data_IF_616097995894
#
_entry.id   IF_616097995894
#
_cell.length_a   1.000
_cell.length_b   1.000
_cell.length_c   1.000
_cell.angle_alpha   90.00
_cell.angle_beta   90.00
_cell.angle_gamma   90.00
#
_symmetry.space_group_name_H-M   'P 1'
#
loop_
_entity.id
_entity.type
_entity.pdbx_description
1 polymer ?
#
# COMPACT_ATOMS: atom_id res chain seq x y z
N UNK A 1 -13.91 -5.97 -28.10
CA UNK A 1 -15.08 -5.93 -26.71
C UNK A 1 -13.79 -5.58 -25.53
N UNK A 2 -14.29 -4.82 -24.67
CA UNK A 2 -14.01 -4.06 -23.95
C UNK A 2 -14.46 -4.82 -22.78
N UNK A 3 -13.49 -5.63 -21.73
CA UNK A 3 -13.64 -6.36 -20.77
C UNK A 3 -13.72 -5.31 -19.76
N UNK A 4 -15.18 -5.28 -19.35
CA UNK A 4 -15.69 -4.62 -18.20
C UNK A 4 -15.00 -5.02 -17.10
N UNK A 5 -13.18 -4.68 -16.71
CA UNK A 5 -13.04 -5.30 -15.08
C UNK A 5 -13.91 -4.84 -14.61
N UNK A 6 -14.40 -5.69 -13.65
CA UNK A 6 -15.52 -5.49 -12.37
C UNK A 6 -13.93 -5.11 -11.37
N UNK A 7 -14.65 -4.02 -10.71
CA UNK A 7 -14.20 -3.27 -9.69
C UNK A 7 -14.74 -3.97 -8.12
N UNK A 8 -13.58 -4.21 -7.60
CA UNK A 8 -13.34 -4.82 -6.49
C UNK A 8 -13.78 -4.03 -5.27
N UNK A 9 -14.11 -4.31 -4.16
CA UNK A 9 -14.10 -3.26 -3.12
C UNK A 9 -13.11 -3.38 -2.35
N UNK A 10 -12.57 -2.23 -2.13
CA UNK A 10 -11.13 -2.39 -1.73
C UNK A 10 -10.98 -2.87 -0.74
N UNK A 11 -9.97 -4.00 -0.57
CA UNK A 11 -9.47 -4.77 0.57
C UNK A 11 -8.38 -3.74 1.55
N UNK A 12 -8.17 -2.34 2.21
CA UNK A 12 -7.66 -2.14 3.08
C UNK A 12 -7.22 -2.43 4.47
N UNK A 13 -6.31 -2.96 4.76
CA UNK A 13 -6.46 -3.43 6.46
C UNK A 13 -5.59 -2.43 7.03
N UNK A 14 -5.88 -1.65 8.39
CA UNK A 14 -4.67 -1.27 9.36
C UNK A 14 -4.53 -2.00 10.54
N UNK A 15 -3.13 -2.68 10.65
CA UNK A 15 -3.03 -3.13 12.39
C UNK A 15 -3.34 -1.71 13.57
N UNK A 16 -3.84 -2.05 14.24
CA UNK A 16 -4.02 -1.18 15.70
C UNK A 16 -2.70 -1.18 16.11
N UNK A 17 -1.93 -0.34 16.26
CA UNK A 17 -0.73 -0.99 16.84
C UNK A 17 -0.89 0.40 18.28
N UNK A 18 -2.01 0.71 18.87
CA UNK A 18 -1.98 1.86 19.91
C UNK A 18 -2.37 0.16 21.10
N UNK A 19 -2.76 -1.09 20.98
CA UNK A 19 -2.73 -1.92 21.74
C UNK A 19 -1.16 -2.33 21.64
N UNK A 20 -0.64 -2.16 22.74
CA UNK A 20 1.08 -2.61 22.74
C UNK A 20 1.62 -4.25 22.43
N UNK A 21 0.36 -4.69 21.82
CA UNK A 21 0.35 -6.24 21.77
C UNK A 21 0.71 -6.85 20.21
N UNK A 22 0.94 -5.72 19.32
CA UNK A 22 1.95 -6.04 18.34
C UNK A 22 3.14 -5.98 18.65
N UNK A 23 4.12 -7.05 18.63
CA UNK A 23 5.45 -6.97 19.21
C UNK A 23 6.61 -5.98 17.89
N UNK A 24 7.50 -6.33 18.31
CA UNK A 24 8.45 -5.52 17.20
C UNK A 24 8.57 -5.93 16.01
N UNK A 25 8.53 -7.33 15.81
CA UNK A 25 7.83 -7.70 14.51
C UNK A 25 6.55 -8.37 13.70
N UNK A 26 6.36 -7.39 13.28
CA UNK A 26 5.17 -6.96 13.08
C UNK A 26 4.92 -8.15 11.35
N UNK A 27 5.56 -8.02 10.67
CA UNK A 27 5.60 -9.08 9.70
C UNK A 27 4.86 -10.63 10.51
N UNK A 28 5.80 -10.97 11.26
CA UNK A 28 5.51 -11.95 11.75
C UNK A 28 3.52 -12.48 12.07
N UNK A 29 3.37 -10.65 12.82
CA UNK A 29 2.02 -10.88 13.52
C UNK A 29 1.02 -10.70 11.93
N UNK A 30 1.54 -10.15 10.58
CA UNK A 30 0.72 -10.39 9.33
C UNK A 30 0.62 -11.70 8.85
N UNK A 31 1.94 -12.44 9.02
CA UNK A 31 1.92 -13.84 8.36
C UNK A 31 1.24 -14.84 9.25
N UNK A 32 0.90 -14.02 11.12
CA UNK A 32 -0.04 -15.15 11.75
C UNK A 32 -1.44 -14.51 11.42
N UNK A 33 -1.59 -13.42 11.06
CA UNK A 33 -3.29 -12.89 10.28
C UNK A 33 -4.00 -13.62 9.35
N UNK A 34 -2.62 -13.44 8.40
CA UNK A 34 -3.29 -14.24 7.24
C UNK A 34 -3.24 -15.98 7.32
N UNK A 35 -2.69 -16.64 8.11
CA UNK A 35 -3.04 -18.29 8.42
C UNK A 35 -4.14 -18.13 9.39
N UNK A 36 -4.31 -17.44 10.30
CA UNK A 36 -5.82 -17.34 10.97
C UNK A 36 -7.08 -17.05 9.94
N UNK A 37 -7.04 -16.34 9.33
CA UNK A 37 -7.86 -16.03 8.00
C UNK A 37 -8.01 -17.57 7.59
N UNK A 38 -7.50 -18.71 7.52
CA UNK A 38 -7.54 -19.86 6.82
C UNK A 38 -7.06 -19.71 5.76
N UNK A 39 -5.85 -19.23 5.09
CA UNK A 39 -5.15 -19.54 4.32
C UNK A 39 -3.77 -20.39 4.19
N UNK A 40 -4.61 -21.29 3.09
CA UNK A 40 -3.60 -22.57 3.51
C UNK A 40 -2.42 -22.67 2.04
N UNK A 41 -1.38 -23.33 2.36
CA UNK A 41 -0.36 -23.31 1.29
C UNK A 41 0.37 -21.61 1.50
N UNK A 42 1.36 -21.38 0.15
CA UNK A 42 2.37 -20.25 0.51
C UNK A 42 1.33 -18.51 0.44
N UNK A 43 2.12 -17.83 0.84
CA UNK A 43 1.52 -16.56 0.99
C UNK A 43 2.91 -15.76 0.23
N UNK A 44 2.11 -15.54 -1.16
CA UNK A 44 2.08 -14.64 -2.39
C UNK A 44 2.33 -13.34 -1.46
N UNK A 45 3.19 -12.53 -1.05
CA UNK A 45 3.24 -10.70 -0.43
C UNK A 45 4.30 -10.14 -1.04
N UNK A 46 4.21 -8.64 -0.88
CA UNK A 46 5.44 -8.07 -0.54
C UNK A 46 4.88 -7.30 0.44
N UNK A 47 7.15 -6.95 0.46
CA UNK A 47 7.10 -6.42 2.14
C UNK A 47 7.92 -4.75 1.62
N UNK A 48 7.43 -4.10 2.33
CA UNK A 48 7.89 -2.88 2.83
C UNK A 48 8.42 -2.43 3.51
N UNK A 49 9.24 -2.85 4.58
CA UNK A 49 10.15 -2.12 6.35
C UNK A 49 9.93 -1.08 6.00
N UNK A 50 10.46 -0.18 7.24
CA UNK A 50 10.61 0.70 7.78
C UNK A 50 12.08 1.48 6.97
N UNK A 51 13.00 0.51 6.93
CA UNK A 51 14.14 1.22 6.42
C UNK A 51 14.87 0.09 5.61
N UNK A 52 14.91 -1.16 5.91
CA UNK A 52 15.46 -1.92 4.53
C UNK A 52 14.36 -2.61 4.00
N UNK A 53 15.47 -3.13 2.42
CA UNK A 53 14.57 -4.15 1.46
C UNK A 53 15.10 -3.40 0.23
N UNK A 54 15.99 -2.51 0.45
CA UNK A 54 16.90 -2.18 -1.02
C UNK A 54 17.76 -2.55 -1.13
N UNK A 55 18.58 -3.11 -2.05
CA UNK A 55 19.98 -3.38 -2.38
C UNK A 55 20.72 -1.78 -2.92
N UNK A 56 21.91 -2.13 -1.46
CA UNK A 56 22.13 -0.34 -1.58
C UNK A 56 23.09 -0.08 -2.33
N UNK A 57 23.57 -1.00 -3.57
CA UNK A 57 24.79 -1.56 -4.30
C UNK A 57 24.03 -1.38 -5.73
N UNK A 58 22.88 -1.29 -5.47
CA UNK A 58 22.04 -1.56 -7.35
C UNK A 58 21.60 -0.43 -7.33
N UNK A 59 21.20 0.44 -9.02
CA UNK A 59 20.35 1.05 -9.15
C UNK A 59 18.64 1.02 -8.18
N UNK A 60 18.16 2.36 -9.01
CA UNK A 60 16.87 2.46 -8.56
C UNK A 60 15.79 1.52 -8.95
N UNK A 61 16.24 1.68 -10.67
CA UNK A 61 15.71 0.72 -11.66
C UNK A 61 16.23 -0.63 -11.32
N UNK A 62 17.18 -0.86 -10.97
CA UNK A 62 17.63 -2.87 -10.91
C UNK A 62 16.72 -3.03 -9.17
N UNK A 63 16.87 -1.80 -8.28
CA UNK A 63 15.88 -3.02 -7.32
C UNK A 63 14.45 -2.76 -8.01
N UNK A 64 13.90 -2.09 -8.71
CA UNK A 64 12.51 -1.93 -9.64
C UNK A 64 12.76 -3.55 -10.10
N UNK A 65 13.48 -3.99 -10.91
CA UNK A 65 13.25 -5.39 -11.68
C UNK A 65 13.33 -6.35 -10.91
N UNK A 66 13.91 -6.42 -9.78
CA UNK A 66 14.17 -7.12 -8.82
C UNK A 66 13.19 -8.01 -8.44
N UNK A 67 11.78 -7.22 -8.70
CA UNK A 67 10.68 -8.06 -7.84
C UNK A 67 9.67 -8.18 -9.00
N UNK A 68 9.58 -7.29 -10.16
CA UNK A 68 8.73 -6.78 -11.15
C UNK A 68 8.90 -8.15 -12.07
N UNK A 69 10.08 -8.80 -11.79
CA UNK A 69 10.38 -9.38 -13.40
C UNK A 69 10.66 -10.68 -12.89
N UNK A 70 9.92 -12.02 -13.31
CA UNK A 70 10.46 -13.23 -13.21
C UNK A 70 11.61 -13.45 -13.70
N UNK A 71 12.68 -13.81 -12.47
CA UNK A 71 14.35 -14.61 -12.45
C UNK A 71 14.41 -14.89 -14.04
N UNK A 72 13.57 -15.67 -14.59
CA UNK A 72 14.22 -16.41 -15.99
C UNK A 72 13.30 -15.13 -17.01
N UNK A 73 13.20 -14.32 -16.90
CA UNK A 73 13.08 -12.64 -17.63
C UNK A 73 14.35 -12.40 -17.92
N UNK A 74 14.93 -12.02 -16.68
CA UNK A 74 15.77 -10.70 -16.28
C UNK A 74 17.28 -10.60 -17.12
N UNK A 75 17.11 -11.14 -18.40
CA UNK A 75 18.54 -11.35 -19.89
C UNK A 75 18.55 -9.85 -19.80
N UNK A 76 17.93 -8.94 -20.24
CA UNK A 76 18.01 -7.95 -20.26
C UNK A 76 17.17 -6.65 -19.56
N UNK A 77 18.18 -6.18 -18.62
CA UNK A 77 17.75 -5.17 -17.67
C UNK A 77 17.14 -3.96 -18.23
N UNK A 78 17.12 -3.45 -18.71
CA UNK A 78 16.49 -2.16 -19.68
C UNK A 78 15.50 -2.17 -20.30
N UNK A 79 15.65 -3.17 -21.21
CA UNK A 79 14.54 -3.41 -22.49
C UNK A 79 13.30 -3.68 -21.24
N UNK A 80 13.31 -4.55 -19.86
CA UNK A 80 12.10 -4.89 -19.02
C UNK A 80 11.88 -3.87 -18.41
N UNK A 81 12.46 -2.76 -17.74
CA UNK A 81 11.99 -1.85 -17.23
C UNK A 81 11.38 -0.75 -17.47
N UNK A 82 11.42 -0.04 -18.85
CA UNK A 82 10.91 0.47 -20.50
C UNK A 82 9.91 -0.38 -20.36
N UNK A 83 9.54 -1.60 -20.55
CA UNK A 83 8.39 -2.39 -20.98
C UNK A 83 7.59 -2.43 -19.55
N UNK A 84 8.21 -2.96 -18.34
CA UNK A 84 7.33 -2.84 -17.45
C UNK A 84 6.67 -1.44 -17.15
N UNK A 85 7.41 -0.20 -17.30
CA UNK A 85 6.37 0.76 -16.73
C UNK A 85 5.57 1.41 -17.89
N UNK A 86 5.90 1.03 -18.91
CA UNK A 86 4.78 1.05 -20.06
C UNK A 86 3.65 0.39 -20.26
N UNK A 87 3.59 -0.88 -19.25
CA UNK A 87 2.24 -1.52 -19.08
C UNK A 87 1.98 -1.45 -18.03
N UNK A 88 2.42 -0.99 -17.06
CA UNK A 88 2.02 -0.57 -15.57
C UNK A 88 0.31 0.17 -15.92
N UNK A 89 -0.69 -0.15 -15.42
CA UNK A 89 -2.19 -0.26 -15.41
C UNK A 89 -2.59 1.05 -14.24
N UNK A 90 -1.91 0.77 -13.46
CA UNK A 90 -1.90 1.53 -12.29
C UNK A 90 -1.28 3.38 -12.67
N UNK A 91 -2.23 4.00 -12.88
CA UNK A 91 -1.74 5.63 -13.67
C UNK A 91 -0.84 6.10 -12.05
N UNK A 92 -1.10 6.19 -10.65
CA UNK A 92 -0.82 6.72 -9.82
C UNK A 92 0.83 6.11 -9.39
N UNK A 93 0.79 4.63 -9.72
CA UNK A 93 2.09 4.02 -9.62
C UNK A 93 3.13 4.97 -11.01
N UNK A 94 2.44 5.05 -12.22
CA UNK A 94 3.37 5.92 -12.94
C UNK A 94 3.99 7.16 -12.88
N UNK A 95 2.78 8.31 -11.85
CA UNK A 95 3.47 9.05 -10.99
C UNK A 95 4.58 9.14 -9.38
N UNK A 96 4.51 7.32 -9.01
CA UNK A 96 5.61 7.61 -8.16
C UNK A 96 6.69 7.78 -8.64
N UNK A 97 7.02 6.37 -10.13
CA UNK A 97 8.02 6.29 -10.46
C UNK A 97 8.68 7.62 -11.10
N UNK A 98 7.94 8.56 -11.61
CA UNK A 98 8.51 9.47 -12.12
C UNK A 98 8.75 10.63 -10.66
N UNK A 99 8.47 10.74 -9.80
CA UNK A 99 9.04 11.31 -8.27
C UNK A 99 10.51 10.70 -7.78
N UNK A 100 10.90 9.45 -8.68
CA UNK A 100 11.86 8.77 -8.24
C UNK A 100 13.30 9.58 -8.50
N UNK A 101 13.42 10.17 -9.70
CA UNK A 101 13.61 11.23 -10.36
C UNK A 101 15.32 10.34 -10.30
N UNK A 102 15.97 10.51 -11.46
CA UNK A 102 16.94 9.70 -12.04
C UNK A 102 17.41 8.08 -11.42
N UNK A 103 16.35 7.22 -11.86
CA UNK A 103 16.47 5.26 -12.00
C UNK A 103 17.79 5.27 -11.92
N UNK A 104 18.54 5.90 -12.39
CA UNK A 104 20.11 5.34 -12.44
C UNK A 104 20.88 5.37 -11.50
N UNK A 105 20.38 6.15 -10.19
CA UNK A 105 21.23 6.90 -8.78
C UNK A 105 21.41 5.21 -8.68
N UNK A 106 21.98 5.18 -7.78
CA UNK A 106 22.46 4.24 -6.74
C UNK A 106 21.57 4.23 -5.47
N UNK A 107 20.65 3.36 -4.87
CA UNK A 107 20.50 2.98 -3.80
C UNK A 107 21.26 3.83 -2.45
N UNK A 108 22.01 3.68 -2.17
CA UNK A 108 22.48 3.94 -1.16
C UNK A 108 23.33 5.71 -0.66
N UNK A 109 23.25 6.17 -2.54
CA UNK A 109 23.14 8.03 -2.50
C UNK A 109 21.87 8.31 -2.31
N UNK A 110 20.55 7.77 -2.20
CA UNK A 110 19.68 8.10 -1.91
C UNK A 110 19.01 9.11 -0.30
N UNK A 111 18.72 10.42 -0.27
CA UNK A 111 18.31 10.78 1.03
C UNK A 111 17.12 9.47 1.40
N UNK A 112 16.90 9.64 2.81
CA UNK A 112 16.20 9.01 3.59
C UNK A 112 14.24 8.75 2.57
N UNK A 113 13.91 10.24 2.64
CA UNK A 113 12.31 10.28 2.29
C UNK A 113 12.24 9.69 0.54
N UNK A 114 13.41 9.65 -0.35
CA UNK A 114 13.78 9.19 -1.55
C UNK A 114 13.63 7.55 -1.38
N UNK A 115 14.82 6.94 -0.57
CA UNK A 115 14.97 5.57 0.09
C UNK A 115 13.54 4.89 0.41
N UNK A 116 12.97 5.78 1.27
CA UNK A 116 11.39 5.35 1.19
C UNK A 116 10.30 4.89 0.34
N UNK A 117 10.38 5.82 -0.53
CA UNK A 117 9.41 6.04 -1.74
C UNK A 117 9.85 4.69 -2.75
N UNK A 118 11.17 4.68 -2.82
CA UNK A 118 11.92 3.43 -3.93
C UNK A 118 11.17 2.37 -3.05
N UNK A 119 11.36 1.96 -1.84
CA UNK A 119 10.95 0.49 -1.27
C UNK A 119 9.43 0.84 -1.63
N UNK A 120 8.72 1.74 -1.31
CA UNK A 120 7.02 1.52 -1.55
C UNK A 120 7.31 1.55 -2.81
N UNK A 121 7.45 1.50 -3.44
CA UNK A 121 7.38 1.87 -5.13
C UNK A 121 7.36 0.38 -5.65
N UNK A 122 8.89 -0.30 -5.54
CA UNK A 122 9.27 -1.69 -5.67
C UNK A 122 8.06 -2.55 -4.57
N UNK A 123 7.38 -2.14 -3.60
CA UNK A 123 6.79 -2.57 -3.08
C UNK A 123 5.34 -3.14 -3.63
N UNK A 124 4.89 -2.01 -4.05
CA UNK A 124 3.30 -2.19 -5.28
C UNK A 124 4.03 -2.34 -6.85
N UNK A 125 5.28 -2.52 -7.26
CA UNK A 125 5.37 -3.49 -8.28
C UNK A 125 5.57 -4.60 -8.51
N UNK A 126 6.02 -5.21 -7.49
CA UNK A 126 5.94 -6.50 -7.02
C UNK A 126 4.82 -7.13 -7.42
N UNK A 127 4.51 -8.32 -8.15
CA UNK A 127 2.94 -9.10 -8.26
C UNK A 127 2.61 -10.38 -7.26
N UNK A 128 1.99 -9.46 -5.88
CA UNK A 128 1.65 -10.53 -4.95
C UNK A 128 0.69 -9.96 -4.81
N UNK A 129 -0.36 -11.08 -3.94
CA UNK A 129 -1.45 -11.21 -3.73
C UNK A 129 -1.88 -10.49 -2.21
N UNK A 130 -0.70 -9.89 -1.71
CA UNK A 130 -0.87 -9.45 -0.38
C UNK A 130 0.64 -8.59 -0.41
N UNK A 131 0.16 -6.99 -0.41
CA UNK A 131 1.10 -5.96 -0.07
C UNK A 131 0.87 -5.61 1.34
N UNK A 132 2.11 -5.53 1.73
CA UNK A 132 2.23 -5.40 3.43
C UNK A 132 3.14 -4.18 3.46
N UNK A 133 2.93 -3.38 4.48
CA UNK A 133 3.92 -1.74 4.91
C UNK A 133 4.29 -1.61 6.10
N UNK A 134 5.03 -1.46 6.76
CA UNK A 134 5.12 -1.30 7.73
C UNK A 134 5.91 0.34 7.20
N UNK A 135 5.07 1.47 8.31
CA UNK A 135 4.95 2.65 8.63
C UNK A 135 5.49 3.52 7.01
N UNK A 136 4.24 3.08 6.43
CA UNK A 136 4.69 3.81 4.83
C UNK A 136 4.53 5.26 4.68
N UNK A 137 3.94 6.23 5.73
CA UNK A 137 3.70 7.34 5.74
C UNK A 137 5.32 8.20 6.79
N UNK A 138 6.03 7.24 7.02
CA UNK A 138 6.93 7.89 7.58
C UNK A 138 8.14 8.59 6.69
N UNK A 139 8.61 9.82 6.50
CA UNK A 139 9.16 10.15 6.03
C UNK A 139 8.48 10.81 4.97
N UNK A 140 7.74 10.54 4.61
CA UNK A 140 6.85 11.19 3.35
C UNK A 140 5.88 12.48 3.50
N UNK A 141 6.07 13.17 2.56
CA UNK A 141 5.28 14.42 2.53
C UNK A 141 4.14 14.02 2.04
N UNK A 142 2.46 15.32 2.47
CA UNK A 142 1.25 14.97 2.08
C UNK A 142 1.37 14.67 0.93
N UNK A 143 1.55 15.30 0.15
CA UNK A 143 1.50 15.21 -1.48
C UNK A 143 1.94 13.99 -2.12
N UNK A 144 3.08 13.58 -1.54
CA UNK A 144 3.76 11.99 -2.10
C UNK A 144 2.41 11.03 -1.35
N UNK A 145 2.23 11.25 0.04
CA UNK A 145 1.10 10.12 1.07
C UNK A 145 0.14 10.27 0.08
N UNK A 146 -0.73 11.17 -0.45
CA UNK A 146 -2.05 11.17 -0.89
C UNK A 146 -1.56 10.20 -2.82
N UNK A 147 -0.56 10.51 -3.15
CA UNK A 147 -0.54 9.83 -4.38
C UNK A 147 -0.14 8.52 -3.83
N UNK A 148 0.68 8.09 -2.75
CA UNK A 148 0.38 6.20 -2.21
C UNK A 148 -0.75 5.77 -2.18
N UNK A 149 -1.52 6.52 -1.37
CA UNK A 149 -2.91 6.19 -1.04
C UNK A 149 -3.61 5.65 -2.11
N UNK A 150 -3.53 6.65 -3.58
CA UNK A 150 -4.59 6.34 -4.60
C UNK A 150 -3.88 5.28 -5.60
N UNK A 151 -2.85 5.00 -5.28
CA UNK A 151 -1.96 3.58 -6.11
C UNK A 151 -2.53 2.25 -5.04
N UNK A 152 -2.48 2.40 -4.06
CA UNK A 152 -2.99 1.77 -2.84
C UNK A 152 -4.55 1.17 -3.20
N UNK A 153 -5.17 1.82 -3.15
CA UNK A 153 -6.47 2.23 -3.64
C UNK A 153 -6.57 1.42 -4.87
N UNK A 154 -6.13 1.57 -5.95
CA UNK A 154 -6.11 1.22 -6.89
C UNK A 154 -5.99 -0.65 -7.49
N UNK A 155 -5.03 -0.54 -6.80
CA UNK A 155 -4.07 -2.01 -6.61
C UNK A 155 -5.40 -2.58 -5.98
N UNK A 156 -5.94 -2.35 -5.07
CA UNK A 156 -6.87 -3.16 -4.40
C UNK A 156 -7.91 -3.36 -4.97
N UNK A 157 -8.66 -2.09 -5.77
CA UNK A 157 -9.63 -2.20 -6.01
C UNK A 157 -9.64 -2.40 -8.03
N UNK A 158 -9.04 -2.88 -8.33
CA UNK A 158 -8.63 -2.66 -9.84
C UNK A 158 -7.74 -4.68 -9.94
N UNK A 159 -6.75 -4.51 -9.08
CA UNK A 159 -6.30 -5.71 -8.97
C UNK A 159 -6.59 -6.98 -7.86
N UNK A 160 -7.52 -6.71 -7.33
CA UNK A 160 -7.79 -7.22 -6.14
C UNK A 160 -6.84 -7.51 -5.16
N UNK A 161 -5.74 -7.02 -5.10
CA UNK A 161 -5.04 -7.29 -4.30
C UNK A 161 -5.16 -6.54 -2.46
N UNK A 162 -4.70 -7.77 -1.70
CA UNK A 162 -4.81 -6.91 -0.30
C UNK A 162 -4.16 -6.06 0.19
N UNK A 163 -4.22 -5.22 1.11
CA UNK A 163 -3.09 -4.00 1.30
C UNK A 163 -3.54 -3.72 3.14
N UNK A 164 -2.14 -4.27 3.47
CA UNK A 164 -1.59 -4.27 5.04
C UNK A 164 -0.77 -3.07 5.38
N UNK A 165 -1.60 -2.60 6.39
CA UNK A 165 -0.38 -1.17 6.47
C UNK A 165 -0.51 -1.65 7.84
N UNK A 166 0.77 -1.40 8.96
CA UNK A 166 0.82 -0.33 9.86
C UNK A 166 1.47 1.03 9.87
N UNK A 167 0.67 1.67 9.82
CA UNK A 167 0.85 2.90 10.38
C UNK A 167 1.74 3.56 11.37
N UNK A 168 2.90 4.54 11.25
CA UNK A 168 3.18 5.46 11.82
C UNK A 168 2.27 6.38 12.49
N UNK A 169 1.65 7.43 12.11
CA UNK A 169 0.45 8.14 12.04
C UNK A 169 -0.68 7.66 11.61
N UNK A 170 -1.86 6.73 12.37
CA UNK A 170 -3.20 6.29 11.63
C UNK A 170 -4.03 7.04 11.17
N UNK A 171 -3.96 8.10 11.79
CA UNK A 171 -4.83 9.57 11.15
C UNK A 171 -4.69 9.62 9.80
N UNK A 172 -3.60 9.34 9.34
CA UNK A 172 -2.91 10.02 7.99
C UNK A 172 -3.84 8.42 6.49
N UNK A 173 -4.54 7.73 7.27
CA UNK A 173 -4.98 6.67 7.01
C UNK A 173 -6.19 6.17 6.66
N UNK A 174 -7.15 7.15 7.38
CA UNK A 174 -8.54 7.01 8.02
C UNK A 174 -9.32 7.07 6.60
N UNK A 175 -9.08 7.14 5.99
CA UNK A 175 -9.94 7.96 4.83
C UNK A 175 -9.56 6.57 3.77
N UNK A 176 -8.50 6.15 3.72
CA UNK A 176 -8.73 4.58 2.58
C UNK A 176 -8.95 3.21 3.33
N UNK A 177 -8.43 3.18 4.69
CA UNK A 177 -8.39 2.53 5.30
C UNK A 177 -10.07 1.63 5.62
N UNK A 178 -10.28 0.12 5.19
CA UNK A 178 -11.72 -0.19 5.16
C UNK A 178 -12.03 -1.05 6.70
N UNK A 179 -10.90 -1.59 7.02
CA UNK A 179 -10.50 -2.67 8.11
C UNK A 179 -9.88 -2.15 8.79
N UNK A 180 -10.12 -2.78 10.55
CA UNK A 180 -8.89 -2.33 11.48
C UNK A 180 -8.74 -4.10 11.58
N UNK A 181 -7.58 -4.31 12.18
CA UNK A 181 -6.78 -5.64 12.56
C UNK A 181 -6.72 -5.09 14.42
N UNK A 182 -7.17 -5.70 14.79
CA UNK A 182 -6.31 -5.77 16.39
C UNK A 182 -5.81 -7.46 17.03
N UNK A 183 -5.36 -7.01 17.79
CA UNK A 183 -4.75 -8.20 18.50
C UNK A 183 -5.01 -8.35 20.08
N UNK A 184 -5.81 -9.37 20.79
CA UNK A 184 -6.23 -9.38 22.28
C UNK A 184 -4.91 -9.77 22.96
N UNK A 185 -4.64 -9.47 24.31
CA UNK A 185 -3.91 -10.25 25.47
C UNK A 185 -3.87 -11.32 25.47
N UNK A 186 -4.78 -12.21 24.85
CA UNK A 186 -4.45 -14.07 24.22
C UNK A 186 -3.87 -13.79 23.12
N UNK A 187 -3.39 -12.89 22.25
CA UNK A 187 -3.15 -13.08 20.83
C UNK A 187 -4.18 -13.67 19.77
N UNK A 188 -5.23 -13.50 19.81
CA UNK A 188 -6.41 -13.70 18.99
C UNK A 188 -6.34 -12.25 17.78
N UNK A 189 -6.22 -12.67 17.00
CA UNK A 189 -6.84 -11.62 16.10
C UNK A 189 -8.68 -11.51 15.59
N UNK A 190 -9.09 -9.84 15.75
CA UNK A 190 -10.08 -9.18 15.56
C UNK A 190 -10.20 -8.97 14.18
N UNK A 191 -10.65 -8.78 13.03
CA UNK A 191 -11.26 -7.94 12.06
C UNK A 191 -12.40 -7.12 12.23
N UNK A 192 -12.64 -5.57 12.03
CA UNK A 192 -13.87 -4.78 12.18
C UNK A 192 -14.20 -3.97 11.32
N UNK A 193 -14.88 -3.64 10.40
CA UNK A 193 -15.25 -2.65 9.24
C UNK A 193 -14.79 -1.23 9.98
N UNK A 194 -14.27 -0.32 9.37
CA UNK A 194 -13.93 1.25 9.63
C UNK A 194 -15.42 2.08 9.38
N UNK A 195 -15.89 2.45 10.28
CA UNK A 195 -17.01 2.91 10.05
C UNK A 195 -17.04 4.16 9.65
N UNK A 196 -15.83 4.74 9.86
CA UNK A 196 -15.96 6.49 9.45
C UNK A 196 -16.55 5.95 7.74
N UNK A 197 -15.97 5.03 6.67
CA UNK A 197 -15.97 5.14 5.53
C UNK A 197 -17.47 4.89 5.20
N UNK A 198 -18.45 4.25 6.42
CA UNK A 198 -19.49 3.63 5.96
C UNK A 198 -20.98 5.09 6.36
N UNK A 199 -20.44 5.74 6.51
CA UNK A 199 -21.29 7.20 6.88
C UNK A 199 -21.32 7.53 5.13
N UNK A 200 -22.78 7.77 4.41
CA UNK A 200 -22.98 8.46 3.53
C UNK A 200 -22.56 9.76 3.47
N UNK A 201 -22.26 10.56 2.56
CA UNK A 201 -22.01 12.11 2.89
C UNK A 201 -23.50 12.70 2.59
N UNK A 202 -24.58 12.32 3.41
CA UNK A 202 -25.72 13.22 3.57
C UNK A 202 -26.22 14.33 4.42
N UNK A 203 -24.96 15.49 4.07
CA UNK A 203 -25.28 16.58 4.45
C UNK A 203 -25.59 17.57 3.73
N UNK A 204 -27.39 16.92 3.39
CA UNK A 204 -28.20 17.80 2.63
C UNK A 204 -28.88 18.67 3.86
N UNK A 205 -28.28 20.22 3.37
CA UNK A 205 -28.12 20.98 4.23
C UNK A 205 -30.11 21.72 4.31
N UNK A 206 -30.55 21.19 5.76
CA UNK A 206 -31.80 21.42 6.05
C UNK A 206 -31.94 23.04 6.17
N UNK A 207 -32.33 23.67 4.89
CA UNK A 207 -32.73 24.84 5.37
C UNK A 207 -34.21 25.06 5.48
N UNK A 208 -33.98 25.17 6.83
CA UNK A 208 -35.76 25.64 7.60
C UNK A 208 -36.24 27.16 7.40
N UNK A 209 -36.89 27.41 6.23
CA UNK A 209 -37.52 28.51 5.76
C UNK A 209 -38.11 28.96 7.20
N UNK A 210 -37.59 29.67 7.73
CA UNK A 210 -38.69 30.31 8.74
C UNK A 210 -39.68 31.33 8.00
N UNK A 211 -40.96 30.55 8.37
CA UNK A 211 -42.50 31.55 7.90
C UNK A 211 -42.19 32.67 9.12
N UNK A 212 -42.34 33.88 8.21
CA UNK A 212 -43.01 34.88 9.13
C UNK A 212 -44.10 34.69 9.11
N UNK A 213 -44.90 34.80 10.30
CA UNK A 213 -46.04 35.20 10.72
C UNK A 213 -46.95 36.37 10.69
N UNK A 214 -47.63 37.18 10.10
CA UNK A 214 -48.46 38.02 10.11
C UNK A 214 -49.09 38.58 11.07
#
# INVERSE_FOLDING_TARGET
MTDLKVLHSPEIYLFNSEQRQFGANVLKDFLYYIKFTGKKGLINFSFSANEDGLHQNLSIKENYILDAVPSSLIKNSEDNFIHTSENLTNPHLKDLIARTNCIERLVKDLEREERKLVGIVKTILSNSEYIFMDSPDKFISPETLAIIKAALEYESSHNNRKVFLKAATKERWLDIVTHWISKDESGRFTKSKNQLLSKPNNQTSNVVELKKAS
#
